data_IF_168593554218
#
_entry.id   IF_168593554218
#
_cell.length_a   1.000
_cell.length_b   1.000
_cell.length_c   1.000
_cell.angle_alpha   90.00
_cell.angle_beta   90.00
_cell.angle_gamma   90.00
#
_symmetry.space_group_name_H-M   'P 1'
#
loop_
_entity.id
_entity.type
_entity.pdbx_description
1 polymer ?
#
# COMPACT_ATOMS: atom_id res chain seq x y z
N UNK A 1 18.41 11.53 15.78
CA UNK A 1 17.56 10.67 15.35
C UNK A 1 18.52 9.77 14.55
N UNK A 2 19.41 9.98 13.97
CA UNK A 2 20.40 8.97 13.46
C UNK A 2 20.75 8.09 13.80
N UNK A 3 20.71 7.56 15.44
CA UNK A 3 20.61 6.55 16.32
C UNK A 3 19.50 5.72 15.93
N UNK A 4 18.49 5.97 15.33
CA UNK A 4 17.10 4.82 15.15
C UNK A 4 16.67 5.26 13.49
N UNK A 5 17.56 5.33 12.87
CA UNK A 5 17.29 5.85 11.13
C UNK A 5 17.18 4.16 10.05
N UNK A 6 18.55 3.66 11.00
CA UNK A 6 18.59 2.06 10.22
C UNK A 6 17.46 1.15 10.92
N UNK A 7 16.57 1.57 11.76
CA UNK A 7 16.03 0.30 12.70
C UNK A 7 14.54 0.92 11.97
N UNK A 8 14.32 2.30 11.67
CA UNK A 8 13.26 2.95 11.15
C UNK A 8 12.99 2.07 9.37
N UNK A 9 14.55 2.34 9.12
CA UNK A 9 14.31 1.67 7.38
C UNK A 9 14.55 -0.02 7.40
N UNK A 10 14.23 -0.93 8.26
CA UNK A 10 14.70 -2.17 8.55
C UNK A 10 13.40 -2.39 8.46
N UNK A 11 12.68 -1.27 9.55
CA UNK A 11 11.14 -2.02 10.40
C UNK A 11 10.11 -1.94 8.78
N UNK A 12 10.23 -0.64 8.09
CA UNK A 12 9.76 -0.35 6.79
C UNK A 12 9.95 -1.22 5.79
N UNK A 13 11.38 -1.50 5.82
CA UNK A 13 12.02 -2.65 4.13
C UNK A 13 10.70 -3.86 5.12
N UNK A 14 10.59 -4.34 6.23
CA UNK A 14 9.66 -5.74 6.50
C UNK A 14 8.60 -5.80 6.15
N UNK A 15 7.67 -4.15 6.74
CA UNK A 15 6.05 -4.24 6.55
C UNK A 15 5.57 -3.90 5.26
N UNK A 16 6.45 -3.25 3.99
CA UNK A 16 6.46 -3.32 3.39
C UNK A 16 6.66 -4.83 2.27
N UNK A 17 7.47 -5.74 2.68
CA UNK A 17 7.61 -6.68 2.01
C UNK A 17 6.72 -7.98 2.45
N UNK A 18 6.25 -7.50 3.89
CA UNK A 18 4.38 -8.30 4.44
C UNK A 18 3.60 -7.66 3.45
N UNK A 19 3.33 -6.41 3.16
CA UNK A 19 2.14 -6.05 2.09
C UNK A 19 2.54 -6.60 0.80
N UNK A 20 3.51 -6.54 -0.02
CA UNK A 20 4.06 -7.19 -1.37
C UNK A 20 3.43 -8.53 -0.99
N UNK A 21 3.73 -9.52 0.03
CA UNK A 21 3.71 -10.71 0.44
C UNK A 21 2.13 -11.32 0.27
N UNK A 22 0.95 -10.16 0.53
CA UNK A 22 -0.42 -10.52 0.49
C UNK A 22 -1.08 -10.15 -0.37
N UNK A 23 -0.40 -8.99 -1.49
CA UNK A 23 -1.02 -8.61 -2.43
C UNK A 23 -0.29 -9.27 -3.76
N UNK A 24 0.40 -10.30 -3.41
CA UNK A 24 1.09 -11.01 -4.59
C UNK A 24 -0.33 -11.89 -5.22
N UNK A 25 0.01 -11.57 -6.73
CA UNK A 25 -1.35 -12.20 -7.44
C UNK A 25 -0.42 -12.21 -9.15
N UNK A 26 -0.85 -13.12 -9.61
CA UNK A 26 -0.44 -13.08 -11.22
C UNK A 26 -1.03 -12.09 -12.20
N UNK A 27 -2.57 -11.35 -12.03
CA UNK A 27 -3.01 -10.65 -12.14
C UNK A 27 -3.49 -9.07 -11.77
N UNK A 28 -3.91 -8.28 -12.04
CA UNK A 28 -4.65 -7.05 -11.23
C UNK A 28 -5.81 -7.45 -10.63
N UNK A 29 -6.58 -8.02 -11.37
CA UNK A 29 -7.77 -8.84 -10.71
C UNK A 29 -7.17 -9.39 -9.58
N UNK A 30 -6.23 -10.58 -9.78
CA UNK A 30 -5.69 -11.60 -8.76
C UNK A 30 -5.04 -10.91 -6.88
N UNK A 31 -4.58 -9.43 -7.77
CA UNK A 31 -4.33 -8.63 -6.34
C UNK A 31 -5.81 -7.98 -5.66
N UNK A 32 -6.71 -7.55 -6.63
CA UNK A 32 -7.78 -6.96 -6.48
C UNK A 32 -9.01 -8.02 -5.35
N UNK A 33 -8.63 -9.11 -6.04
CA UNK A 33 -9.20 -10.60 -5.60
C UNK A 33 -8.71 -10.93 -3.78
N UNK A 34 -7.67 -10.93 -3.93
CA UNK A 34 -6.84 -11.06 -2.29
C UNK A 34 -7.34 -9.95 -1.69
N UNK A 35 -7.59 -8.40 -1.89
CA UNK A 35 -8.03 -7.63 -1.17
C UNK A 35 -9.69 -7.59 -1.03
N UNK A 36 -10.07 -8.14 -1.74
CA UNK A 36 -11.63 -8.34 -1.94
C UNK A 36 -11.52 -9.31 -0.47
N UNK A 37 -10.91 -10.52 -0.75
CA UNK A 37 -11.04 -11.47 0.58
C UNK A 37 -10.58 -10.86 2.41
N UNK A 38 -10.76 -10.38 2.63
CA UNK A 38 -9.89 -9.03 3.69
C UNK A 38 -11.15 -8.05 3.70
N UNK A 39 -11.59 -7.89 2.46
CA UNK A 39 -12.67 -6.56 2.55
C UNK A 39 -14.20 -7.25 2.77
N UNK A 40 -14.57 -8.63 2.36
CA UNK A 40 -15.59 -9.54 2.94
C UNK A 40 -15.52 -9.62 4.59
N UNK A 41 -14.63 -9.59 4.91
CA UNK A 41 -14.51 -9.92 6.49
C UNK A 41 -15.22 -8.66 7.06
N UNK A 42 -14.21 -7.19 7.20
CA UNK A 42 -14.31 -6.32 7.23
C UNK A 42 -13.62 -5.27 6.64
N UNK A 43 -13.90 -3.79 6.24
CA UNK A 43 -13.33 -2.80 5.73
C UNK A 43 -12.29 -2.49 6.54
N UNK A 44 -12.74 -2.76 8.02
CA UNK A 44 -11.51 -2.38 8.98
C UNK A 44 -10.50 -3.68 8.70
N UNK A 45 -10.40 -4.49 8.54
CA UNK A 45 -9.26 -5.29 7.95
C UNK A 45 -8.57 -5.46 6.97
N UNK A 46 -9.41 -4.57 5.87
CA UNK A 46 -8.53 -4.10 5.00
C UNK A 46 -7.65 -3.47 5.22
N UNK A 47 -7.84 -2.18 5.59
CA UNK A 47 -7.29 -0.83 5.89
C UNK A 47 -6.02 -1.50 7.06
N UNK A 48 -6.05 -2.63 7.86
CA UNK A 48 -5.58 -2.89 8.57
C UNK A 48 -4.33 -4.12 8.02
N UNK A 49 -5.00 -4.47 6.79
CA UNK A 49 -3.56 -5.33 5.79
C UNK A 49 -2.41 -3.95 5.61
N UNK A 50 -2.98 -2.45 5.76
CA UNK A 50 -1.99 -2.01 5.06
C UNK A 50 -0.93 -1.41 6.23
N UNK A 51 -0.14 -2.18 6.83
CA UNK A 51 1.25 -1.76 8.17
C UNK A 51 1.61 -0.40 8.35
N UNK A 52 2.32 -0.56 7.05
CA UNK A 52 3.41 0.45 6.88
C UNK A 52 2.63 1.84 6.74
N UNK A 53 1.55 2.14 6.50
CA UNK A 53 0.96 3.32 6.61
C UNK A 53 0.83 3.66 7.95
N UNK A 54 -0.04 2.92 8.80
CA UNK A 54 0.11 3.44 10.32
C UNK A 54 1.74 3.18 11.11
N UNK A 55 2.66 3.06 10.25
CA UNK A 55 4.30 2.85 10.80
C UNK A 55 4.57 4.46 10.44
N UNK A 56 4.05 4.94 9.20
CA UNK A 56 4.82 6.42 9.16
C UNK A 56 4.07 7.05 9.61
N UNK A 57 2.96 6.45 9.73
CA UNK A 57 1.49 7.56 10.96
C UNK A 57 2.70 7.88 12.40
N UNK A 58 3.08 6.52 12.59
CA UNK A 58 3.67 6.50 14.09
C UNK A 58 5.37 7.03 13.81
N UNK A 59 5.78 7.00 12.84
CA UNK A 59 7.40 7.62 12.73
C UNK A 59 7.25 9.19 12.62
N UNK A 60 6.27 9.68 12.55
CA UNK A 60 6.16 11.04 11.95
C UNK A 60 5.81 11.70 13.28
N UNK A 61 5.05 11.22 14.34
CA UNK A 61 4.63 11.23 15.63
C UNK A 61 5.46 11.06 16.99
N UNK A 62 6.60 10.01 16.47
CA UNK A 62 7.46 10.16 17.31
C UNK A 62 8.56 10.50 16.95
N UNK A 63 8.65 10.79 16.03
CA UNK A 63 9.88 12.20 15.28
C UNK A 63 9.38 13.49 15.26
N UNK A 64 8.11 13.88 15.53
CA UNK A 64 7.44 15.19 15.80
C UNK A 64 7.80 16.05 14.25
N UNK A 65 7.95 15.01 13.17
CA UNK A 65 8.33 15.39 11.50
C UNK A 65 7.00 15.19 10.76
N UNK A 66 6.47 16.46 10.76
CA UNK A 66 5.55 16.29 9.47
C UNK A 66 5.58 16.94 8.03
N UNK A 67 7.10 16.79 7.64
CA UNK A 67 7.64 17.53 6.53
C UNK A 67 7.21 16.80 5.03
N UNK A 68 7.42 17.62 3.65
CA UNK A 68 7.06 17.18 2.58
C UNK A 68 6.52 15.48 2.71
N UNK A 69 8.24 14.64 2.41
CA UNK A 69 8.11 13.37 1.99
C UNK A 69 7.06 12.53 2.98
N UNK A 70 7.11 12.84 4.38
CA UNK A 70 6.07 11.62 5.00
C UNK A 70 4.97 12.19 4.31
N UNK A 71 4.20 13.30 4.53
CA UNK A 71 2.53 13.63 4.14
C UNK A 71 2.82 13.06 2.62
N UNK A 72 3.94 12.92 1.43
CA UNK A 72 3.86 12.51 0.30
C UNK A 72 2.79 11.20 0.66
N UNK A 73 3.90 9.84 1.15
CA UNK A 73 3.97 8.94 1.97
C UNK A 73 2.43 8.37 2.13
N UNK A 74 1.87 9.26 2.95
CA UNK A 74 1.06 9.14 3.92
C UNK A 74 -0.49 9.26 2.60
N UNK A 75 0.06 10.27 1.54
CA UNK A 75 -1.19 10.51 1.13
C UNK A 75 -1.43 9.40 -0.40
N UNK A 76 -0.31 9.08 -0.79
CA UNK A 76 -0.47 7.88 -1.92
C UNK A 76 -0.33 6.55 -1.47
N UNK A 77 -0.50 6.44 -0.11
CA UNK A 77 -0.68 5.19 0.31
C UNK A 77 -2.98 5.55 0.98
N UNK A 78 -3.14 6.53 0.89
CA UNK A 78 -4.28 6.76 1.32
C UNK A 78 -5.22 6.84 0.08
N UNK A 79 -4.46 7.25 -1.43
CA UNK A 79 -4.86 7.17 -2.53
C UNK A 79 -5.18 5.88 -3.03
N UNK A 80 -4.31 4.93 -2.82
CA UNK A 80 -4.39 3.44 -3.49
C UNK A 80 -5.25 2.69 -2.23
N UNK A 81 -5.35 2.92 -0.93
CA UNK A 81 -6.66 2.44 -0.41
C UNK A 81 -7.84 2.57 -0.61
N UNK A 82 -8.06 4.06 -1.16
CA UNK A 82 -9.56 4.27 -1.70
C UNK A 82 -9.78 4.03 -3.32
N UNK A 83 -8.70 3.76 -3.81
CA UNK A 83 -8.99 3.37 -5.40
C UNK A 83 -9.15 2.01 -5.12
N UNK A 84 -8.49 1.39 -4.35
CA UNK A 84 -8.72 -0.53 -4.35
C UNK A 84 -10.01 -0.75 -3.42
N UNK A 85 -10.38 0.11 -2.88
CA UNK A 85 -12.07 0.30 -2.04
C UNK A 85 -12.95 0.45 -3.27
N UNK A 86 -12.62 1.59 -4.24
CA UNK A 86 -13.84 1.91 -5.02
C UNK A 86 -13.75 0.65 -6.24
N UNK A 87 -12.94 0.50 -6.44
CA UNK A 87 -12.57 -0.98 -7.72
C UNK A 87 -13.35 -2.25 -7.14
N UNK A 88 -12.95 -2.59 -5.50
CA UNK A 88 -13.59 -3.83 -5.25
C UNK A 88 -15.09 -3.76 -5.17
N UNK A 89 -15.25 -2.35 -4.90
CA UNK A 89 -17.14 -2.26 -4.76
C UNK A 89 -17.73 -2.51 -6.37
N UNK A 90 -17.23 -1.74 -7.15
CA UNK A 90 -17.65 -1.36 -8.61
C UNK A 90 -17.52 -3.09 -9.19
N UNK A 91 -16.59 -3.77 -9.17
CA UNK A 91 -16.29 -5.08 -9.75
C UNK A 91 -16.65 -6.13 -8.95
N UNK A 92 -16.67 -6.51 -7.89
CA UNK A 92 -17.10 -7.36 -6.78
C UNK A 92 -18.58 -7.25 -6.41
N UNK A 93 -18.87 -6.15 -5.98
CA UNK A 93 -19.98 -5.85 -5.27
C UNK A 93 -21.23 -5.89 -6.42
N UNK A 94 -21.11 -4.37 -7.35
CA UNK A 94 -22.25 -3.67 -7.93
C UNK A 94 -21.90 -4.13 -9.58
N UNK A 95 -20.88 -5.00 -9.79
CA UNK A 95 -20.41 -5.81 -11.24
C UNK A 95 -21.01 -4.55 -12.05
N UNK A 96 -20.45 -3.60 -11.96
CA UNK A 96 -20.52 -2.13 -13.06
C UNK A 96 -19.22 -1.32 -13.11
N UNK A 97 -18.20 -2.41 -13.55
CA UNK A 97 -16.93 -1.75 -14.35
C UNK A 97 -16.81 -1.79 -15.80
N UNK A 98 -16.06 -0.49 -16.05
CA UNK A 98 -16.12 -0.02 -17.05
C UNK A 98 -15.47 -0.90 -18.01
N UNK A 99 -15.58 -1.78 -19.04
CA UNK A 99 -15.10 -2.80 -20.02
C UNK A 99 -13.85 -2.19 -20.38
N UNK A 100 -13.02 -1.12 -20.74
CA UNK A 100 -11.68 -0.88 -20.27
C UNK A 100 -10.97 -1.07 -18.92
N UNK A 101 -11.76 -1.73 -18.11
CA UNK A 101 -10.83 -1.71 -17.02
C UNK A 101 -11.18 -2.94 -16.93
N UNK A 102 -12.09 -3.94 -17.03
CA UNK A 102 -12.02 -5.26 -17.36
C UNK A 102 -10.87 -5.46 -17.91
N UNK A 103 -10.40 -4.86 -19.13
CA UNK A 103 -9.18 -5.12 -19.81
C UNK A 103 -7.92 -5.09 -19.05
N UNK A 104 -7.65 -4.11 -18.21
CA UNK A 104 -6.65 -3.73 -16.97
C UNK A 104 -6.72 -4.78 -16.23
N UNK A 105 -7.79 -5.13 -15.75
CA UNK A 105 -7.90 -6.26 -14.63
C UNK A 105 -7.37 -7.66 -14.79
N UNK A 106 -7.57 -7.79 -16.23
CA UNK A 106 -7.02 -8.70 -16.57
C UNK A 106 -5.45 -8.65 -17.28
N UNK A 107 -5.00 -8.17 -17.12
CA UNK A 107 -3.47 -7.83 -17.45
C UNK A 107 -2.44 -8.63 -16.41
N UNK A 108 -1.17 -9.08 -16.46
CA UNK A 108 -0.17 -9.81 -15.83
C UNK A 108 0.07 -8.93 -14.85
N UNK A 109 0.87 -8.89 -14.04
CA UNK A 109 1.02 -8.11 -13.07
C UNK A 109 2.57 -8.70 -12.77
N UNK A 110 3.82 -7.81 -13.08
CA UNK A 110 5.17 -8.05 -13.33
C UNK A 110 5.77 -8.18 -11.66
N UNK A 111 6.55 -9.23 -11.52
CA UNK A 111 7.36 -9.19 -10.26
C UNK A 111 7.67 -8.27 -9.80
N UNK A 112 8.24 -7.14 -10.60
CA UNK A 112 9.16 -6.09 -9.86
C UNK A 112 8.06 -4.82 -9.56
N UNK A 113 6.26 -5.61 -9.46
CA UNK A 113 5.48 -4.11 -9.45
C UNK A 113 5.29 -4.53 -7.55
N UNK A 114 5.54 -5.38 -7.36
CA UNK A 114 5.70 -5.59 -5.68
C UNK A 114 6.80 -4.85 -5.15
N UNK A 115 8.16 -4.63 -5.30
CA UNK A 115 8.80 -4.17 -5.25
C UNK A 115 8.59 -2.48 -5.20
N UNK A 116 7.73 -1.72 -5.84
CA UNK A 116 7.60 -0.50 -5.97
C UNK A 116 7.36 0.15 -4.97
N UNK A 117 6.67 -0.55 -3.88
CA UNK A 117 6.35 0.28 -2.67
C UNK A 117 8.16 0.44 -1.90
N UNK A 118 9.00 -0.79 -1.90
CA UNK A 118 10.24 -0.36 -1.52
C UNK A 118 11.02 0.89 -2.03
N UNK A 119 10.92 0.40 -3.49
CA UNK A 119 11.50 1.52 -4.19
C UNK A 119 11.22 2.95 -4.17
N UNK A 120 9.65 3.15 -3.50
CA UNK A 120 9.11 4.57 -3.81
C UNK A 120 9.36 5.37 -2.38
N UNK A 121 9.06 4.08 -1.24
CA UNK A 121 8.87 4.69 0.07
C UNK A 121 10.02 5.02 0.64
N UNK A 122 10.76 3.79 0.65
CA UNK A 122 12.31 4.04 1.44
C UNK A 122 12.83 5.02 1.68
N UNK A 123 13.10 5.31 0.13
CA UNK A 123 14.09 6.21 -0.27
C UNK A 123 13.32 7.97 0.35
N UNK A 124 12.36 8.10 0.04
CA UNK A 124 11.26 9.50 0.11
C UNK A 124 11.45 9.29 1.97
N UNK A 125 11.37 8.03 2.81
CA UNK A 125 11.09 8.10 4.02
C UNK A 125 12.99 8.33 4.41
N UNK A 126 13.82 7.82 4.07
CA UNK A 126 15.21 7.92 3.97
C UNK A 126 15.37 9.70 4.24
N UNK A 127 15.11 10.27 2.90
CA UNK A 127 15.69 12.05 2.97
C UNK A 127 14.70 12.68 4.13
N UNK A 128 13.43 12.42 4.20
CA UNK A 128 12.54 13.01 5.08
C UNK A 128 12.88 12.60 6.91
N UNK A 129 13.82 11.82 7.30
CA UNK A 129 14.37 11.77 8.27
C UNK A 129 15.71 12.31 8.49
N UNK A 130 16.54 12.95 6.99
CA UNK A 130 17.60 13.27 7.37
C UNK A 130 17.23 14.40 7.88
#
# INVERSE_FOLDING_TARGET
MENYLIEIMIAMTLLEIFEASWQRATTIEGMLYNSYYYYQKSIFLLFLMHPTFYFVLFVSLATQTLNFGIVTILTLKSIDLIFKVDIIKKHFVDNNLDIAFERILKSHVESWVYAMGLLLYLPILFLALL
#
